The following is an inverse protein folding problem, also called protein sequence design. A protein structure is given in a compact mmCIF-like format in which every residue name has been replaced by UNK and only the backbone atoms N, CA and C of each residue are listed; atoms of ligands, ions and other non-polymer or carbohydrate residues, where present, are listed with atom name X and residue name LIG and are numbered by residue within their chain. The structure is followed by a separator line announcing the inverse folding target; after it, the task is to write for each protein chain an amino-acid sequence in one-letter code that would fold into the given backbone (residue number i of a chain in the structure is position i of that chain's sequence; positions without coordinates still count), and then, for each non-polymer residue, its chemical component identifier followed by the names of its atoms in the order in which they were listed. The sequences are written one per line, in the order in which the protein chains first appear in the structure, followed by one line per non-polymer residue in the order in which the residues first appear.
data_IF_596040344669
#
_entry.id   IF_596040344669
#
_cell.length_a   1.000
_cell.length_b   1.000
_cell.length_c   1.000
_cell.angle_alpha   90.00
_cell.angle_beta   90.00
_cell.angle_gamma   90.00
#
_symmetry.space_group_name_H-M   'P 1'
#
loop_
_entity.id
_entity.type
_entity.pdbx_description
1 polymer ?
#
# COMPACT_ATOMS: atom_id res chain seq x y z
N UNK A 1 -19.60 12.27 3.88
CA UNK A 1 -19.68 13.90 4.17
C UNK A 1 -19.10 14.31 2.80
N UNK A 2 -19.89 15.39 1.99
CA UNK A 2 -18.96 15.98 1.07
C UNK A 2 -17.19 16.66 1.87
N UNK A 3 -16.48 16.73 0.18
CA UNK A 3 -15.11 16.76 1.01
C UNK A 3 -14.68 17.52 0.80
N UNK A 4 -14.13 18.51 1.48
CA UNK A 4 -13.60 19.76 2.14
C UNK A 4 -12.64 20.43 1.63
N UNK A 5 -12.47 22.16 1.44
CA UNK A 5 -11.74 22.29 0.80
C UNK A 5 -10.34 21.57 0.82
N UNK A 6 -9.54 21.46 2.35
CA UNK A 6 -8.61 20.52 2.41
C UNK A 6 -8.32 19.35 1.20
N UNK A 7 -9.34 18.50 1.11
CA UNK A 7 -9.44 17.53 0.21
C UNK A 7 -9.31 18.06 -1.09
N UNK A 8 -9.58 18.66 -1.34
CA UNK A 8 -9.10 19.00 -2.78
C UNK A 8 -7.85 19.59 -3.10
N UNK A 9 -7.81 20.37 -2.29
CA UNK A 9 -6.26 21.20 -2.60
C UNK A 9 -5.31 19.90 -2.49
N UNK A 10 -4.98 18.88 -1.56
CA UNK A 10 -4.35 17.89 -1.26
C UNK A 10 -4.32 16.97 -2.79
N UNK A 11 -5.57 16.63 -3.21
CA UNK A 11 -5.73 16.41 -4.43
C UNK A 11 -5.30 17.10 -5.66
N UNK A 12 -5.28 18.19 -5.72
CA UNK A 12 -5.07 18.92 -6.74
C UNK A 12 -3.63 19.15 -6.93
N UNK A 13 -3.03 19.41 -5.56
CA UNK A 13 -1.16 18.38 -5.68
C UNK A 13 -0.91 17.53 -5.89
N UNK A 14 -1.26 16.68 -5.09
CA UNK A 14 -0.60 15.42 -5.42
C UNK A 14 -1.13 14.64 -6.91
N UNK A 15 -2.00 15.28 -7.32
CA UNK A 15 -2.63 15.02 -9.15
C UNK A 15 -1.45 15.61 -9.94
N UNK A 16 -1.16 16.33 -9.96
CA UNK A 16 -0.04 18.06 -10.88
C UNK A 16 1.12 17.42 -10.42
N UNK A 17 1.70 16.75 -9.02
CA UNK A 17 3.15 16.27 -9.47
C UNK A 17 2.65 14.23 -9.74
N UNK A 18 1.89 13.36 -9.58
CA UNK A 18 1.96 12.26 -10.15
C UNK A 18 1.73 12.36 -11.92
N UNK A 19 1.04 13.80 -12.34
CA UNK A 19 1.02 13.98 -14.18
C UNK A 19 2.62 14.40 -14.33
N UNK A 20 3.16 14.97 -13.43
CA UNK A 20 4.29 15.94 -14.05
C UNK A 20 5.50 15.09 -13.45
N UNK A 21 5.54 14.57 -12.70
CA UNK A 21 6.91 13.98 -12.17
C UNK A 21 6.72 11.98 -11.94
N UNK A 22 5.47 11.67 -11.97
CA UNK A 22 5.26 10.27 -11.95
C UNK A 22 5.11 9.56 -13.33
N UNK A 23 4.10 9.90 -13.80
CA UNK A 23 3.88 9.36 -15.20
C UNK A 23 4.64 9.12 -16.35
N UNK A 24 5.22 10.12 -16.59
CA UNK A 24 6.23 9.98 -17.24
C UNK A 24 7.78 9.31 -17.81
N UNK A 25 7.64 8.85 -16.07
CA UNK A 25 9.04 8.27 -15.78
C UNK A 25 8.45 7.00 -15.47
N UNK A 26 7.23 6.74 -15.35
CA UNK A 26 6.59 5.08 -14.76
C UNK A 26 7.03 3.91 -15.70
N UNK A 27 7.06 4.22 -16.76
CA UNK A 27 7.19 3.21 -17.72
C UNK A 27 8.72 3.12 -17.95
N UNK A 28 9.95 3.77 -18.10
CA UNK A 28 11.01 3.68 -17.62
C UNK A 28 11.46 3.12 -16.36
N UNK A 29 10.98 3.45 -15.31
CA UNK A 29 11.30 2.92 -13.48
C UNK A 29 10.69 1.25 -13.80
N UNK A 30 9.09 0.88 -14.67
CA UNK A 30 9.10 -0.76 -14.74
C UNK A 30 9.92 -1.34 -15.28
N UNK A 31 10.81 -0.74 -16.61
CA UNK A 31 11.65 -1.49 -17.19
C UNK A 31 13.20 -1.99 -16.92
N UNK A 32 13.48 -0.36 -15.94
CA UNK A 32 14.94 -0.54 -15.00
C UNK A 32 14.60 -1.04 -13.79
N UNK A 33 13.49 -1.54 -13.25
CA UNK A 33 13.31 -1.87 -11.52
C UNK A 33 13.72 -0.63 -11.00
N UNK A 34 13.54 0.36 -10.83
CA UNK A 34 13.95 1.97 -10.38
C UNK A 34 13.55 2.15 -9.28
N UNK A 35 13.93 2.55 -8.25
CA UNK A 35 13.40 2.63 -7.23
C UNK A 35 13.51 4.39 -7.01
N UNK A 36 12.20 5.09 -6.83
CA UNK A 36 12.00 6.46 -7.35
C UNK A 36 12.51 7.13 -5.83
N UNK A 37 13.71 6.82 -5.46
CA UNK A 37 14.07 7.50 -4.34
C UNK A 37 14.00 9.34 -4.00
N UNK A 38 14.53 9.99 -4.95
CA UNK A 38 14.61 11.35 -5.39
C UNK A 38 12.90 12.09 -5.46
N UNK A 39 12.13 11.14 -6.42
CA UNK A 39 10.56 11.15 -5.84
C UNK A 39 10.11 11.13 -4.64
N UNK A 40 10.74 9.76 -3.91
CA UNK A 40 10.00 10.15 -2.51
C UNK A 40 10.50 11.07 -1.81
N UNK A 41 11.59 11.78 -1.90
CA UNK A 41 12.21 12.79 -1.04
C UNK A 41 11.16 14.34 -1.69
N UNK A 42 10.99 14.62 -2.41
CA UNK A 42 10.16 15.36 -3.26
C UNK A 42 8.25 15.08 -2.80
N UNK A 43 8.27 14.00 -2.57
CA UNK A 43 7.14 13.68 -1.74
C UNK A 43 6.82 13.80 0.22
N UNK A 44 8.01 13.46 0.08
CA UNK A 44 8.43 14.03 1.66
C UNK A 44 8.08 15.41 1.89
N UNK A 45 8.84 16.28 0.75
CA UNK A 45 8.82 17.69 1.11
C UNK A 45 6.85 18.60 0.91
N UNK A 46 6.27 17.40 0.56
CA UNK A 46 4.98 17.70 0.38
C UNK A 46 4.19 17.15 1.31
N UNK A 47 4.81 16.37 2.43
CA UNK A 47 3.88 15.82 3.65
C UNK A 47 3.79 14.71 3.29
N UNK A 48 3.87 13.87 2.55
CA UNK A 48 2.80 12.34 2.23
C UNK A 48 3.59 11.51 2.60
N UNK A 49 4.84 11.47 3.11
CA UNK A 49 5.08 10.40 4.14
C UNK A 49 4.63 10.45 5.34
N UNK A 50 3.95 11.10 5.85
CA UNK A 50 2.96 10.85 7.19
C UNK A 50 1.86 12.04 7.17
N UNK A 51 1.29 11.94 6.54
CA UNK A 51 -0.36 12.77 6.14
C UNK A 51 -1.15 12.73 7.21
N UNK A 52 -1.69 11.58 7.82
CA UNK A 52 -2.22 11.25 8.94
C UNK A 52 -1.25 11.40 10.35
N UNK A 53 -0.28 11.76 10.14
CA UNK A 53 0.47 11.90 11.72
C UNK A 53 0.48 13.38 12.12
N UNK A 54 0.53 13.75 13.51
CA UNK A 54 0.29 14.79 14.04
C UNK A 54 1.68 15.39 13.51
N UNK A 55 1.29 16.97 13.66
CA UNK A 55 2.63 17.97 12.83
C UNK A 55 3.66 17.76 14.56
N UNK A 56 3.09 17.58 15.64
CA UNK A 56 4.45 17.68 16.70
C UNK A 56 5.27 16.10 16.56
N UNK A 57 4.85 15.34 15.81
CA UNK A 57 5.60 14.25 15.24
C UNK A 57 6.06 14.30 13.65
N UNK A 58 6.45 15.56 13.01
CA UNK A 58 6.94 15.90 11.94
C UNK A 58 5.92 15.57 10.62
N UNK A 59 4.74 15.21 10.75
CA UNK A 59 3.48 14.84 9.78
C UNK A 59 2.79 16.46 9.60
N UNK A 60 2.09 15.66 8.17
CA UNK A 60 0.93 16.80 7.82
C UNK A 60 -0.46 17.07 8.89
N UNK A 61 -0.99 16.09 9.88
CA UNK A 61 -1.80 16.32 10.37
C UNK A 61 -3.29 16.54 9.80
N UNK A 62 -3.38 15.69 8.72
CA UNK A 62 -4.76 15.68 7.91
C UNK A 62 -5.35 14.09 8.34
N UNK A 63 -6.06 14.05 7.95
CA UNK A 63 -7.26 12.87 7.76
C UNK A 63 -6.03 11.73 6.57
N UNK A 64 -7.43 10.62 7.35
CA UNK A 64 -7.37 9.42 6.94
C UNK A 64 -8.33 9.38 5.36
N UNK A 65 -8.69 10.09 5.40
CA UNK A 65 -9.46 10.78 3.81
C UNK A 65 -8.87 11.34 2.86
N UNK A 66 -7.92 12.39 3.56
CA UNK A 66 -6.77 13.16 2.77
C UNK A 66 -5.73 12.16 2.42
N UNK A 67 -5.37 11.28 3.23
CA UNK A 67 -4.24 10.20 2.71
C UNK A 67 -4.82 9.19 1.75
N UNK A 68 -5.74 8.67 1.89
CA UNK A 68 -6.68 8.02 0.92
C UNK A 68 -6.59 8.69 -0.66
N UNK A 69 -7.42 10.01 -0.52
CA UNK A 69 -7.09 10.60 -1.68
C UNK A 69 -5.41 10.86 -2.13
N UNK A 70 -4.93 11.40 -1.48
CA UNK A 70 -3.38 11.25 -2.25
C UNK A 70 -2.53 10.30 -2.38
N UNK A 71 -2.99 8.59 -2.08
CA UNK A 71 -2.88 7.23 -2.38
C UNK A 71 -3.52 7.32 -4.20
N UNK A 72 -4.73 7.81 -4.14
CA UNK A 72 -5.29 7.21 -5.80
C UNK A 72 -4.81 8.57 -6.15
N UNK A 73 -4.11 9.48 -5.99
CA UNK A 73 -3.96 10.29 -7.26
C UNK A 73 -2.19 10.04 -7.67
N UNK A 74 -1.43 9.65 -6.28
CA UNK A 74 -0.33 8.81 -6.64
C UNK A 74 -0.14 7.54 -7.80
N UNK A 75 -1.17 7.03 -6.90
CA UNK A 75 -1.41 5.47 -8.29
C UNK A 75 -1.40 5.81 -9.39
N UNK A 76 -2.59 7.04 -10.16
CA UNK A 76 -2.41 7.55 -11.01
C UNK A 76 -2.02 7.96 -12.13
N UNK A 77 -0.73 8.24 -11.23
CA UNK A 77 0.94 8.32 -12.04
C UNK A 77 1.79 7.34 -11.81
N UNK A 78 2.17 6.38 -11.06
CA UNK A 78 2.86 5.10 -10.70
C UNK A 78 2.29 4.16 -9.26
N UNK A 79 1.79 3.17 -10.23
CA UNK A 79 1.19 2.29 -8.62
C UNK A 79 2.34 1.61 -8.06
N UNK A 80 3.65 1.65 -8.64
CA UNK A 80 5.24 1.01 -7.50
C UNK A 80 4.86 2.26 -6.45
N UNK A 81 5.43 3.33 -6.71
CA UNK A 81 5.41 4.81 -5.77
C UNK A 81 4.14 4.80 -5.13
N UNK A 82 2.99 4.56 -4.68
CA UNK A 82 2.09 4.55 -4.49
C UNK A 82 2.08 3.32 -3.31
N UNK A 83 2.54 2.79 -3.59
CA UNK A 83 2.94 1.44 -2.81
C UNK A 83 3.90 1.60 -2.06
N UNK A 84 5.03 1.88 -2.22
CA UNK A 84 6.15 2.25 -0.99
C UNK A 84 5.73 3.81 0.28
N UNK A 85 4.87 5.04 -0.39
CA UNK A 85 4.28 5.47 0.81
C UNK A 85 3.48 5.50 1.37
N UNK A 86 2.52 4.26 0.65
CA UNK A 86 1.63 3.56 1.54
C UNK A 86 1.80 2.31 2.91
N UNK A 87 3.04 1.74 2.31
CA UNK A 87 3.83 1.21 3.73
C UNK A 87 4.27 2.11 4.60
N UNK A 88 4.89 3.40 3.97
CA UNK A 88 5.70 4.12 4.91
C UNK A 88 4.75 4.80 5.80
N UNK A 89 3.43 4.97 5.56
CA UNK A 89 2.24 5.57 6.27
C UNK A 89 1.84 4.39 7.19
N UNK A 90 1.81 3.45 6.70
CA UNK A 90 1.34 2.28 7.25
C UNK A 90 1.91 1.85 8.78
N UNK A 91 3.82 2.16 8.60
CA UNK A 91 4.86 2.45 9.53
C UNK A 91 4.57 3.25 10.45
N UNK A 92 4.36 4.32 10.11
CA UNK A 92 4.39 5.50 10.98
C UNK A 92 3.08 5.36 11.62
N UNK A 93 2.03 5.24 11.05
CA UNK A 93 0.86 4.61 12.07
C UNK A 93 0.60 3.69 12.84
N UNK A 94 1.64 2.61 12.69
CA UNK A 94 2.04 1.52 13.68
C UNK A 94 2.93 2.21 15.02
N UNK A 95 4.35 3.13 14.47
CA UNK A 95 4.74 3.99 15.13
C UNK A 95 4.12 4.77 16.76
N UNK A 96 2.69 5.75 15.89
CA UNK A 96 2.25 6.49 16.30
C UNK A 96 1.47 5.95 17.39
N UNK A 97 0.62 4.73 17.37
CA UNK A 97 -0.06 4.53 17.95
C UNK A 97 0.51 3.31 19.55
N UNK A 98 1.80 2.65 19.20
CA UNK A 98 2.75 1.73 19.70
C UNK A 98 3.97 2.41 20.23
N UNK A 99 4.68 2.88 19.70
CA UNK A 99 5.94 3.67 20.10
C UNK A 99 5.89 4.05 21.62
N UNK A 100 6.40 4.03 21.76
CA UNK A 100 7.20 4.43 23.54
C UNK A 100 7.70 5.89 23.01
N UNK A 101 7.57 7.35 23.49
CA UNK A 101 7.72 8.69 24.07
C UNK A 101 9.55 8.39 22.69
N UNK A 102 9.82 7.61 23.43
CA UNK A 102 11.49 8.06 22.50
C UNK A 102 11.95 6.84 21.13
N UNK A 103 10.69 5.95 21.11
CA UNK A 103 10.64 5.43 20.21
C UNK A 103 10.32 6.21 18.78
N UNK A 104 9.57 7.22 19.19
CA UNK A 104 8.27 8.12 17.89
C UNK A 104 9.32 9.16 17.68
N UNK A 105 10.22 9.69 19.15
CA UNK A 105 11.32 10.75 18.52
C UNK A 105 12.53 9.96 17.67
N UNK A 106 12.49 9.01 17.90
CA UNK A 106 14.37 8.17 17.15
C UNK A 106 13.25 7.78 15.68
N UNK A 107 12.28 7.29 16.15
CA UNK A 107 11.93 6.51 14.57
C UNK A 107 10.47 7.36 13.68
N UNK A 108 9.45 7.68 14.38
CA UNK A 108 8.32 8.17 13.50
C UNK A 108 8.95 9.46 13.13
N UNK A 109 9.39 10.61 14.20
CA UNK A 109 9.64 11.45 13.39
C UNK A 109 10.12 11.98 11.93
N UNK A 110 11.19 11.11 11.99
CA UNK A 110 12.15 10.83 10.78
C UNK A 110 11.39 10.35 9.70
N UNK A 111 10.49 9.28 10.32
CA UNK A 111 9.74 8.70 8.61
C UNK A 111 8.64 9.48 8.61
N UNK A 112 7.97 10.11 9.72
CA UNK A 112 7.00 11.25 8.69
C UNK A 112 7.60 12.47 8.05
N UNK A 113 8.92 12.43 8.46
CA UNK A 113 9.13 13.48 7.56
C UNK A 113 10.14 13.38 6.21
N UNK A 114 10.01 11.84 6.26
CA UNK A 114 10.72 11.23 4.49
C UNK A 114 12.24 10.97 4.49
N UNK A 115 12.91 11.53 6.04
CA UNK A 115 14.44 11.39 6.38
C UNK A 115 14.50 9.40 6.44
N UNK A 116 13.72 8.64 6.82
CA UNK A 116 13.88 7.42 6.97
C UNK A 116 12.97 6.74 6.35
N UNK A 117 13.31 5.45 5.91
CA UNK A 117 11.76 4.99 5.14
C UNK A 117 11.51 3.41 5.79
N UNK A 118 9.95 3.22 5.93
CA UNK A 118 9.99 2.15 6.70
C UNK A 118 9.45 0.90 5.81
N UNK A 119 9.33 -0.50 6.48
CA UNK A 119 9.19 -1.86 5.91
C UNK A 119 8.29 -2.26 7.17
N UNK A 120 7.47 -3.07 6.43
CA UNK A 120 6.12 -4.01 7.50
C UNK A 120 6.88 -5.63 7.15
N UNK A 121 7.15 -6.23 7.92
CA UNK A 121 7.60 -7.36 7.85
C UNK A 121 6.73 -8.24 8.82
N UNK A 122 5.77 -8.45 8.14
CA UNK A 122 4.99 -9.91 8.75
C UNK A 122 5.01 -11.20 7.96
N UNK A 123 4.88 -11.32 6.95
CA UNK A 123 4.49 -12.21 6.05
C UNK A 123 5.75 -13.53 5.96
N UNK A 124 5.24 -14.62 5.59
CA UNK A 124 6.77 -15.35 5.52
C UNK A 124 6.50 -16.63 4.78
N UNK A 125 7.79 -17.38 4.39
CA UNK A 125 7.06 -18.18 2.66
C UNK A 125 6.28 -19.21 2.54
N UNK A 126 5.51 -19.98 3.80
CA UNK A 126 4.74 -20.49 4.43
C UNK A 126 3.66 -20.12 4.91
N UNK A 127 3.71 -18.38 5.17
CA UNK A 127 2.24 -17.70 6.21
C UNK A 127 2.13 -16.07 5.59
N UNK A 128 1.14 -16.47 4.99
CA UNK A 128 0.01 -15.24 4.40
C UNK A 128 -1.03 -14.97 4.76
N UNK A 129 -2.30 -14.99 4.51
CA UNK A 129 -3.02 -14.71 5.03
C UNK A 129 -3.73 -15.60 6.82
N UNK A 130 -2.97 -16.34 7.20
CA UNK A 130 -3.31 -16.92 8.47
C UNK A 130 -1.49 -16.33 9.01
N UNK A 131 -1.72 -15.09 9.90
CA UNK A 131 -0.75 -14.23 10.49
C UNK A 131 -0.30 -14.64 11.64
N UNK A 132 -1.36 -15.33 12.36
CA UNK A 132 -1.10 -15.99 13.47
C UNK A 132 0.02 -17.27 13.49
N UNK A 133 0.08 -17.97 12.32
CA UNK A 133 1.11 -19.27 12.02
C UNK A 133 2.45 -19.07 12.02
N UNK A 134 2.74 -17.31 12.05
CA UNK A 134 4.00 -16.97 11.90
C UNK A 134 5.41 -17.88 12.65
N UNK A 135 6.62 -18.34 12.25
CA UNK A 135 7.34 -19.19 13.56
C UNK A 135 8.41 -17.96 13.04
N UNK A 136 9.15 -17.22 12.46
CA UNK A 136 10.07 -16.07 12.94
C UNK A 136 10.16 -15.88 14.91
N UNK A 137 11.35 -16.89 15.13
CA UNK A 137 11.41 -16.21 16.53
C UNK A 137 12.02 -14.91 17.44
N UNK A 138 12.07 -14.98 18.28
CA UNK A 138 12.57 -13.19 19.36
C UNK A 138 12.83 -14.15 20.91
N UNK A 139 14.07 -14.38 20.79
CA UNK A 139 14.73 -14.66 21.87
C UNK A 139 15.66 -13.68 22.68
N UNK A 140 15.09 -13.40 24.27
CA UNK A 140 15.97 -12.97 24.90
C UNK A 140 17.38 -12.95 24.91
N UNK A 141 18.25 -12.13 24.69
CA UNK A 141 19.76 -12.29 24.30
C UNK A 141 20.50 -11.10 24.66
N UNK A 142 21.37 -10.98 25.59
CA UNK A 142 22.29 -9.87 25.81
C UNK A 142 21.83 -8.79 26.35
N UNK A 143 21.40 -8.77 26.72
CA UNK A 143 20.22 -7.81 27.14
C UNK A 143 19.22 -6.79 26.06
N UNK A 144 19.07 -7.56 25.18
CA UNK A 144 18.24 -6.97 24.13
C UNK A 144 17.64 -8.62 23.58
N UNK A 145 17.31 -8.78 22.35
CA UNK A 145 16.14 -9.65 21.75
C UNK A 145 17.46 -10.31 20.41
N UNK A 146 17.14 -11.46 20.11
CA UNK A 146 18.19 -12.02 19.18
C UNK A 146 16.93 -13.14 18.43
N UNK A 147 16.45 -12.23 16.88
CA UNK A 147 15.48 -12.85 15.75
C UNK A 147 16.54 -13.67 14.71
N UNK A 148 15.54 -14.72 14.77
CA UNK A 148 16.01 -15.94 14.01
C UNK A 148 14.63 -16.43 12.55
N UNK A 149 14.86 -16.28 11.47
CA UNK A 149 13.75 -16.50 10.84
C UNK A 149 13.99 -15.62 9.28
N UNK A 150 12.97 -16.16 8.50
CA UNK A 150 12.70 -15.45 6.69
C UNK A 150 11.12 -14.78 7.15
N UNK A 151 11.33 -13.67 6.47
CA UNK A 151 10.14 -12.66 6.23
C UNK A 151 9.92 -12.82 4.31
N UNK A 152 8.96 -12.96 4.04
CA UNK A 152 8.58 -12.90 2.35
C UNK A 152 7.96 -11.84 1.92
N UNK A 153 8.25 -11.57 0.91
CA UNK A 153 7.64 -10.36 -0.02
C UNK A 153 7.56 -8.51 0.85
N UNK A 154 8.51 -8.51 1.22
CA UNK A 154 8.64 -7.19 2.03
C UNK A 154 8.72 -6.46 1.42
N UNK A 155 7.90 -4.90 1.33
CA UNK A 155 7.90 -3.68 0.41
C UNK A 155 8.66 -3.28 0.85
N UNK A 156 10.09 -2.51 0.21
CA UNK A 156 10.97 -1.72 0.28
C UNK A 156 11.94 -2.30 1.73
N UNK A 157 11.87 -3.58 1.52
CA UNK A 157 12.68 -4.56 2.33
C UNK A 157 14.16 -4.47 2.28
N UNK A 158 14.74 -3.84 0.99
CA UNK A 158 15.90 -3.69 0.66
C UNK A 158 16.25 -2.21 0.69
N UNK A 159 15.42 -0.76 0.58
CA UNK A 159 15.74 0.35 0.76
C UNK A 159 14.97 1.07 1.58
N UNK A 160 14.63 0.34 2.92
CA UNK A 160 14.10 1.16 4.10
C UNK A 160 15.33 1.04 4.92
N UNK A 161 14.85 1.86 5.48
CA UNK A 161 16.06 2.34 6.93
C UNK A 161 15.42 0.93 8.35
N UNK A 162 14.35 1.54 8.38
CA UNK A 162 13.79 0.52 9.61
C UNK A 162 12.43 -0.80 9.19
N UNK A 163 12.51 -1.89 9.55
CA UNK A 163 11.30 -2.81 9.49
C UNK A 163 10.91 -2.75 10.86
N UNK A 164 9.41 -2.83 10.81
CA UNK A 164 8.49 -3.24 11.95
C UNK A 164 8.61 -4.86 11.36
N UNK A 165 9.06 -5.88 12.09
CA UNK A 165 9.17 -7.30 12.34
C UNK A 165 8.21 -8.25 13.27
N UNK A 166 7.62 -8.73 12.90
CA UNK A 166 6.61 -9.47 13.92
C UNK A 166 7.47 -10.66 14.19
N UNK A 167 7.61 -11.08 15.55
CA UNK A 167 8.12 -12.57 15.99
C UNK A 167 7.60 -12.93 16.91
N UNK A 168 7.39 -14.56 17.05
CA UNK A 168 7.50 -15.26 18.16
C UNK A 168 8.27 -15.20 19.50
N UNK A 169 7.66 -14.52 20.24
CA UNK A 169 8.43 -14.30 21.67
C UNK A 169 7.94 -15.63 23.33
N UNK A 170 7.14 -16.02 22.66
CA UNK A 170 6.32 -17.22 23.63
C UNK A 170 5.15 -17.95 22.36
N UNK A 171 5.88 -19.19 22.13
CA UNK A 171 5.11 -19.91 21.31
C UNK A 171 3.66 -21.16 21.78
N UNK A 172 3.82 -20.80 23.51
CA UNK A 172 2.20 -21.50 24.13
C UNK A 172 1.55 -20.60 24.14
N UNK A 173 1.65 -19.09 24.28
CA UNK A 173 0.44 -18.05 24.07
C UNK A 173 0.12 -18.06 23.00
N UNK A 174 0.19 -18.73 21.63
CA UNK A 174 -0.47 -18.92 20.13
C UNK A 174 -0.33 -17.09 20.07
N UNK A 175 -0.92 -16.77 19.63
CA UNK A 175 -1.40 -15.57 19.43
C UNK A 175 -0.98 -14.43 20.23
N UNK A 176 -0.93 -14.23 21.43
CA UNK A 176 -0.62 -13.59 21.91
C UNK A 176 1.20 -13.75 22.27
N UNK A 177 1.49 -14.51 21.85
CA UNK A 177 3.22 -14.53 21.92
C UNK A 177 3.73 -14.38 21.01
N UNK A 178 3.20 -13.25 20.12
CA UNK A 178 3.24 -12.90 19.00
C UNK A 178 3.64 -11.08 19.26
N UNK A 179 5.27 -10.95 19.64
CA UNK A 179 5.36 -9.07 19.69
C UNK A 179 6.00 -8.47 18.12
N UNK A 180 6.48 -7.35 18.05
CA UNK A 180 6.61 -6.78 17.29
C UNK A 180 7.63 -5.77 17.30
N UNK A 181 8.55 -5.49 17.08
CA UNK A 181 9.92 -5.22 16.61
C UNK A 181 10.73 -3.89 15.51
N UNK A 182 11.29 -2.78 16.32
CA UNK A 182 11.56 -2.23 15.59
C UNK A 182 13.05 -2.68 14.90
N UNK A 183 13.32 -3.08 13.79
CA UNK A 183 14.79 -3.60 13.24
C UNK A 183 15.10 -2.33 12.34
N UNK A 184 16.26 -2.16 12.58
CA UNK A 184 17.38 -1.28 11.82
C UNK A 184 17.13 -1.78 10.89
N UNK A 185 17.49 -2.05 9.26
CA UNK A 185 17.62 -2.74 8.37
C UNK A 185 19.61 -2.92 8.07
N UNK A 186 20.06 -2.14 8.80
CA UNK A 186 21.50 -2.31 8.87
C UNK A 186 22.31 -2.74 9.71
N UNK A 187 21.20 -3.73 10.72
CA UNK A 187 21.85 -4.10 11.98
C UNK A 187 22.31 -5.51 11.10
N UNK A 188 23.00 -5.89 11.98
CA UNK A 188 23.61 -7.48 11.40
C UNK A 188 23.03 -8.47 11.85
N UNK A 189 22.73 -9.23 10.80
CA UNK A 189 22.31 -10.34 10.94
C UNK A 189 20.51 -10.12 9.82
N UNK A 190 20.58 -8.70 9.62
CA UNK A 190 19.22 -8.18 8.83
C UNK A 190 19.59 -8.39 7.14
N UNK A 191 18.83 -9.41 6.62
CA UNK A 191 20.16 -9.95 5.25
C UNK A 191 18.74 -10.10 4.19
N UNK A 192 18.95 -9.09 3.46
CA UNK A 192 18.22 -9.14 1.76
C UNK A 192 18.70 -10.06 1.13
N UNK A 193 18.29 -11.42 1.15
CA UNK A 193 18.48 -12.69 0.53
C UNK A 193 18.09 -12.78 -1.01
N UNK A 194 16.84 -11.75 -0.76
CA UNK A 194 16.37 -12.21 -2.56
C UNK A 194 15.41 -10.35 -2.59
N UNK A 195 15.16 -10.25 -3.86
CA UNK A 195 14.62 -9.33 -4.27
C UNK A 195 13.62 -10.17 -5.58
N UNK A 196 12.61 -9.86 -4.97
CA UNK A 196 11.32 -10.94 -5.86
C UNK A 196 11.09 -10.18 -7.49
N UNK A 197 11.08 -11.09 -8.34
CA UNK A 197 10.87 -10.40 -9.54
C UNK A 197 9.32 -10.82 -9.99
N UNK A 198 8.67 -9.73 -10.13
CA UNK A 198 7.50 -9.56 -9.94
C UNK A 198 6.38 -9.66 -11.27
N UNK A 199 5.24 -9.88 -11.88
CA UNK A 199 4.39 -9.33 -12.85
C UNK A 199 4.60 -7.70 -13.02
N UNK A 200 4.62 -7.04 -11.89
CA UNK A 200 4.18 -5.64 -12.03
C UNK A 200 4.84 -5.16 -10.53
N UNK A 201 4.49 -3.57 -10.86
CA UNK A 201 5.59 -2.53 -9.72
C UNK A 201 6.75 -2.87 -9.67
N UNK A 202 7.16 -3.22 -10.74
CA UNK A 202 8.81 -3.34 -10.29
C UNK A 202 9.54 -2.08 -9.84
N UNK A 203 9.45 -1.01 -9.99
CA UNK A 203 9.80 0.41 -9.37
C UNK A 203 9.91 0.44 -7.81
N UNK A 204 8.97 -0.45 -7.19
CA UNK A 204 8.86 -1.03 -5.71
C UNK A 204 9.59 -2.17 -5.68
N UNK A 205 10.96 -2.28 -4.96
CA UNK A 205 11.58 -3.46 -4.48
C UNK A 205 10.63 -4.01 -3.72
N UNK A 206 10.47 -5.53 -3.44
CA UNK A 206 10.26 -6.79 -2.31
C UNK A 206 10.90 -7.61 -2.50
N UNK A 207 11.12 -7.97 -0.66
CA UNK A 207 12.45 -8.85 -0.57
C UNK A 207 11.97 -10.05 -0.25
N UNK A 208 12.65 -10.86 0.06
CA UNK A 208 12.60 -12.14 1.06
C UNK A 208 14.11 -11.53 2.00
N UNK A 209 13.72 -11.31 3.52
CA UNK A 209 14.35 -11.16 4.48
C UNK A 209 14.87 -12.29 5.52
N UNK A 210 16.12 -12.34 5.63
CA UNK A 210 16.70 -13.89 6.44
C UNK A 210 16.80 -12.51 7.61
N UNK A 211 16.55 -13.29 8.71
CA UNK A 211 16.93 -12.99 9.99
C UNK A 211 17.85 -14.01 10.50
N UNK A 212 19.24 -13.46 10.59
CA UNK A 212 20.26 -14.82 11.04
C UNK A 212 20.55 -14.28 12.55
N UNK A 213 20.48 -14.49 13.41
CA UNK A 213 21.19 -14.39 15.06
C UNK A 213 21.18 -13.07 14.59
N UNK A 214 19.95 -11.99 14.57
CA UNK A 214 19.97 -10.78 13.89
C UNK A 214 19.43 -9.81 16.09
N UNK A 215 20.81 -9.34 16.37
CA UNK A 215 20.42 -8.55 17.46
C UNK A 215 20.04 -7.12 18.02
N UNK A 216 19.48 -7.52 18.53
CA UNK A 216 18.56 -5.57 18.71
C UNK A 216 18.59 -5.20 20.06
N UNK A 217 18.38 -3.92 20.78
CA UNK A 217 18.40 -3.83 22.03
C UNK A 217 17.25 -3.75 22.67
N UNK A 218 17.09 -4.16 23.67
CA UNK A 218 15.83 -4.15 24.40
C UNK A 218 14.48 -2.90 24.21
N UNK A 219 14.73 -2.39 23.98
CA UNK A 219 14.18 -0.97 23.53
C UNK A 219 13.61 -0.86 22.15
N UNK A 220 13.72 -1.79 21.43
CA UNK A 220 13.30 -2.35 20.44
C UNK A 220 11.84 -2.94 19.88
N UNK A 221 11.52 -3.28 21.00
CA UNK A 221 10.43 -4.12 21.40
C UNK A 221 9.33 -2.54 21.31
N UNK A 222 8.44 -3.09 20.53
CA UNK A 222 7.30 -2.18 19.93
C UNK A 222 5.54 -2.56 20.86
N UNK A 223 5.69 -1.66 21.60
CA UNK A 223 4.20 -1.69 22.78
C UNK A 223 5.23 -3.25 23.87
N UNK A 224 3.94 -3.35 23.86
CA UNK A 224 4.14 -4.76 25.27
C UNK A 224 4.72 -6.27 24.53
N UNK A 225 5.19 -6.96 25.06
CA UNK A 225 5.83 -8.34 24.42
C UNK A 225 4.16 -8.90 24.35
N UNK A 226 4.11 -9.56 23.66
CA UNK A 226 3.02 -10.23 23.23
C UNK A 226 1.68 -9.62 22.33
N UNK A 227 1.80 -8.22 22.32
CA UNK A 227 0.80 -7.51 21.27
C UNK A 227 0.94 -7.47 20.08
N UNK A 228 1.90 -7.71 19.48
CA UNK A 228 2.31 -7.55 18.05
C UNK A 228 1.17 -8.59 16.75
N UNK A 229 0.72 -9.33 17.44
CA UNK A 229 -0.52 -9.94 16.83
C UNK A 229 -1.34 -8.74 16.65
N UNK A 230 -2.15 -7.90 17.64
CA UNK A 230 -3.54 -6.53 17.39
C UNK A 230 -2.45 -5.89 16.91
N UNK A 231 -0.81 -5.80 17.37
CA UNK A 231 -0.66 -4.05 15.99
C UNK A 231 -0.63 -4.53 14.90
N UNK A 232 -0.64 -5.81 14.24
CA UNK A 232 -0.48 -6.01 13.02
C UNK A 232 -2.01 -5.65 12.33
N UNK A 233 -2.73 -6.33 13.11
CA UNK A 233 -4.46 -6.58 12.86
C UNK A 233 -4.96 -4.93 12.69
N UNK A 234 -4.52 -4.64 13.51
CA UNK A 234 -5.38 -2.49 13.88
C UNK A 234 -4.85 -2.02 12.74
N UNK A 235 -4.03 -2.18 12.17
CA UNK A 235 -3.49 -1.17 11.05
C UNK A 235 -3.74 -1.57 9.47
N UNK A 236 -4.36 -2.79 9.65
CA UNK A 236 -4.81 -3.18 8.54
C UNK A 236 -6.09 -2.79 7.77
N UNK A 237 -6.56 -1.89 8.68
CA UNK A 237 -7.89 -1.17 8.09
C UNK A 237 -7.63 -0.27 7.55
N UNK A 238 -6.59 0.57 7.83
CA UNK A 238 -6.14 1.78 7.14
C UNK A 238 -5.24 1.05 5.60
N UNK A 239 -5.04 0.28 5.98
CA UNK A 239 -3.96 -1.08 4.34
C UNK A 239 -5.15 -0.68 3.72
N UNK A 240 -6.30 -1.54 4.26
CA UNK A 240 -7.63 -1.89 3.24
C UNK A 240 -7.95 -0.94 2.42
N UNK A 241 -8.23 0.21 2.90
CA UNK A 241 -8.63 1.71 2.59
C UNK A 241 -7.22 2.08 1.67
N UNK A 242 -6.41 2.68 2.04
CA UNK A 242 -5.41 2.61 1.00
C UNK A 242 -5.18 1.94 -0.26
N UNK A 243 -5.06 0.40 -0.28
CA UNK A 243 -4.91 -0.70 -1.30
C UNK A 243 -6.18 0.02 -2.46
N UNK A 244 -7.79 0.14 -1.64
CA UNK A 244 -8.70 0.21 -2.13
C UNK A 244 -8.54 1.56 -3.36
N UNK A 245 -8.40 2.96 -2.76
CA UNK A 245 -7.94 4.12 -3.04
C UNK A 245 -6.89 3.77 -4.68
N UNK A 246 -5.73 3.31 -4.15
CA UNK A 246 -4.73 2.63 -4.81
C UNK A 246 -5.22 2.23 -6.20
N UNK A 247 -5.77 1.14 -5.48
CA UNK A 247 -6.90 0.99 -7.27
C UNK A 247 -7.54 1.55 -7.83
N UNK A 248 -8.38 2.33 -7.16
CA UNK A 248 -9.33 3.27 -8.03
C UNK A 248 -8.33 4.38 -9.17
N UNK A 249 -7.28 5.20 -8.02
CA UNK A 249 -6.03 5.18 -8.71
C UNK A 249 -5.90 4.96 -10.18
N UNK A 250 -5.10 3.62 -10.39
CA UNK A 250 -4.65 2.78 -11.33
C UNK A 250 -6.03 2.40 -12.28
N UNK A 251 -6.84 2.57 -11.88
CA UNK A 251 -8.79 1.97 -12.87
C UNK A 251 -8.49 3.81 -13.53
N UNK A 252 -8.92 4.41 -12.66
CA UNK A 252 -8.34 6.11 -13.59
C UNK A 252 -7.32 6.21 -14.39
N UNK A 253 -6.16 6.07 -14.26
CA UNK A 253 -5.27 6.15 -15.22
C UNK A 253 -5.24 5.02 -16.47
N UNK A 254 -5.89 3.78 -15.91
CA UNK A 254 -6.12 2.88 -17.78
C UNK A 254 -7.33 3.72 -18.36
N UNK A 255 -8.35 3.83 -17.69
CA UNK A 255 -10.13 4.28 -18.27
C UNK A 255 -9.16 5.87 -19.24
N UNK A 256 -8.62 7.02 -18.43
CA UNK A 256 -8.08 8.24 -18.99
C UNK A 256 -7.22 7.98 -20.37
N UNK A 257 -6.29 6.82 -20.32
CA UNK A 257 -5.64 6.19 -21.46
C UNK A 257 -6.58 5.78 -22.61
N UNK A 258 -7.21 4.76 -22.06
CA UNK A 258 -8.55 4.09 -23.23
C UNK A 258 -9.38 5.23 -23.71
N UNK A 259 -10.35 6.21 -23.22
CA UNK A 259 -11.08 7.23 -23.90
C UNK A 259 -10.09 8.25 -24.41
N UNK A 260 -8.88 8.54 -23.82
CA UNK A 260 -7.95 9.12 -25.18
C UNK A 260 -7.82 8.19 -26.72
N UNK A 261 -7.43 7.45 -26.37
CA UNK A 261 -7.05 6.48 -27.38
C UNK A 261 -8.77 6.51 -28.41
N UNK A 262 -9.56 6.39 -27.43
CA UNK A 262 -11.05 6.03 -27.83
C UNK A 262 -11.46 6.82 -28.69
N UNK A 263 -11.22 8.42 -28.66
CA UNK A 263 -11.43 9.66 -29.34
C UNK A 263 -10.61 9.44 -30.53
N UNK A 264 -9.21 9.06 -30.52
CA UNK A 264 -7.99 9.38 -31.99
C UNK A 264 -8.42 8.21 -32.44
N UNK A 265 -8.33 6.99 -32.35
CA UNK A 265 -8.31 6.05 -33.07
C UNK A 265 -9.29 5.80 -33.87
N UNK A 266 -9.51 5.51 -35.29
CA UNK A 266 -10.62 5.47 -35.93
C UNK A 266 -10.86 3.98 -36.57
N UNK A 267 -11.82 3.10 -36.44
CA UNK A 267 -12.16 2.11 -37.40
C UNK A 267 -13.75 2.17 -37.87
N UNK A 268 -13.59 1.38 -38.94
CA UNK A 268 -15.16 1.67 -40.02
C UNK A 268 -15.73 2.88 -40.13
N UNK A 269 -14.70 3.81 -40.45
CA UNK A 269 -14.93 5.14 -40.86
C UNK A 269 -14.98 6.19 -39.72
N UNK A 270 -15.19 5.61 -38.08
CA UNK A 270 -15.10 6.83 -36.97
C UNK A 270 -14.78 6.57 -36.09
N UNK A 271 -14.50 7.74 -35.48
CA UNK A 271 -13.44 7.70 -33.91
C UNK A 271 -14.16 6.43 -33.08
N UNK A 272 -13.31 5.13 -32.38
CA UNK A 272 -13.68 4.46 -31.68
C UNK A 272 -14.80 4.17 -30.58
N UNK A 273 -15.05 5.92 -30.16
CA UNK A 273 -15.83 5.96 -29.10
C UNK A 273 -16.91 5.98 -29.34
N UNK A 274 -17.33 6.61 -31.29
CA UNK A 274 -18.62 6.53 -31.43
C UNK A 274 -18.87 5.00 -31.68
N UNK A 275 -18.71 3.92 -31.20
CA UNK A 275 -19.30 2.35 -31.39
C UNK A 275 -19.88 2.22 -30.13
N UNK A 276 -21.04 1.67 -30.14
CA UNK A 276 -21.67 1.71 -29.03
C UNK A 276 -20.93 0.58 -27.78
N UNK A 277 -20.58 -0.84 -28.49
CA UNK A 277 -20.30 -1.52 -27.77
C UNK A 277 -18.79 -0.36 -26.88
N UNK A 278 -17.83 -0.04 -27.37
CA UNK A 278 -17.15 1.01 -26.29
C UNK A 278 -17.54 1.76 -25.53
N UNK A 279 -18.40 2.59 -26.31
CA UNK A 279 -18.94 3.76 -25.39
C UNK A 279 -19.30 3.18 -23.79
N UNK A 280 -20.56 1.94 -24.04
CA UNK A 280 -21.00 1.02 -23.03
C UNK A 280 -19.79 0.28 -21.92
N UNK A 281 -18.87 0.19 -22.80
CA UNK A 281 -17.53 -0.67 -21.77
C UNK A 281 -16.87 0.91 -21.22
N UNK A 282 -16.91 1.99 -21.93
CA UNK A 282 -16.46 3.04 -21.14
C UNK A 282 -17.34 3.48 -19.56
N UNK A 283 -18.65 3.95 -20.17
CA UNK A 283 -19.89 3.89 -19.01
C UNK A 283 -19.21 2.50 -17.99
N UNK A 284 -19.25 1.23 -18.39
CA UNK A 284 -19.54 0.54 -16.95
C UNK A 284 -17.93 0.57 -16.34
N UNK A 285 -16.96 1.57 -17.26
CA UNK A 285 -15.56 1.17 -16.52
C UNK A 285 -15.50 2.85 -15.53
N UNK A 286 -16.23 3.73 -16.08
CA UNK A 286 -16.68 4.99 -15.18
C UNK A 286 -17.49 4.62 -13.85
N UNK A 287 -19.00 3.79 -14.05
CA UNK A 287 -19.33 3.85 -13.00
C UNK A 287 -18.88 3.12 -12.00
N UNK A 288 -17.90 2.05 -12.06
CA UNK A 288 -17.03 0.94 -11.64
C UNK A 288 -15.97 1.89 -10.54
N UNK A 289 -15.22 2.87 -11.12
CA UNK A 289 -14.52 3.57 -10.71
C UNK A 289 -15.21 4.59 -9.47
N UNK A 290 -16.45 4.88 -9.80
CA UNK A 290 -16.82 6.01 -8.87
C UNK A 290 -17.46 5.41 -8.07
N UNK A 291 -18.19 4.44 -8.08
CA UNK A 291 -18.48 3.26 -6.83
C UNK A 291 -17.32 3.11 -5.96
N UNK A 292 -16.10 2.53 -6.81
CA UNK A 292 -15.18 2.09 -5.73
C UNK A 292 -14.41 3.20 -5.04
N UNK A 293 -14.51 4.89 -5.90
CA UNK A 293 -14.11 6.09 -4.95
C UNK A 293 -14.83 6.22 -3.82
N UNK A 294 -16.21 6.39 -3.96
CA UNK A 294 -17.38 6.24 -3.01
C UNK A 294 -17.00 5.29 -1.80
N UNK A 295 -16.96 4.38 -2.44
CA UNK A 295 -16.68 3.01 -0.88
C UNK A 295 -15.48 3.25 0.04
N UNK A 296 -14.16 3.73 -0.86
CA UNK A 296 -12.68 3.76 0.18
C UNK A 296 -13.22 5.42 0.87
N UNK A 297 -13.92 6.19 0.57
CA UNK A 297 -14.18 7.51 1.06
C UNK A 297 -14.88 6.95 2.42
N UNK A 298 -15.85 6.39 2.23
CA UNK A 298 -17.01 6.55 3.02
C UNK A 298 -16.11 5.16 4.15
N UNK A 299 -15.43 4.89 3.76
CA UNK A 299 -14.57 3.60 5.04
C UNK A 299 -13.52 4.56 5.50
N UNK A 300 -12.97 5.32 4.88
CA UNK A 300 -12.06 6.64 5.29
C UNK A 300 -12.76 7.47 6.56
N UNK A 301 -13.60 8.16 5.77
CA UNK A 301 -13.97 9.41 6.66
C UNK A 301 -15.15 8.49 8.03
N UNK A 302 -15.34 7.36 8.25
CA UNK A 302 -15.65 6.44 9.31
C UNK A 302 -14.48 6.37 10.55
N UNK A 303 -13.39 6.20 9.61
CA UNK A 303 -12.48 5.83 10.57
C UNK A 303 -11.64 7.36 11.16
N UNK A 304 -11.89 8.47 10.59
CA UNK A 304 -11.80 10.24 11.20
C UNK A 304 -12.89 10.30 11.84
N UNK A 305 -13.73 9.77 12.02
CA UNK A 305 -14.67 10.13 13.31
C UNK A 305 -14.73 8.98 14.32
N UNK A 306 -13.56 8.34 14.11
CA UNK A 306 -13.43 7.66 15.11
C UNK A 306 -14.19 6.09 15.87
N UNK A 307 -14.86 5.97 14.32
CA UNK A 307 -16.34 4.78 14.46
C UNK A 307 -15.34 3.42 13.93
N UNK A 308 -15.82 2.35 14.10
CA UNK A 308 -15.60 0.81 13.71
C UNK A 308 -15.72 1.08 11.97
N UNK A 309 -14.58 0.22 11.47
CA UNK A 309 -14.81 0.58 10.41
C UNK A 309 -14.59 -0.93 9.20
N UNK A 310 -13.87 -1.94 9.60
CA UNK A 310 -13.37 -3.02 9.84
C UNK A 310 -14.38 -3.45 8.27
N UNK A 311 -15.39 -3.66 8.15
CA UNK A 311 -16.26 -3.92 7.28
C UNK A 311 -16.64 -2.95 6.23
N UNK A 312 -16.57 -2.27 6.37
CA UNK A 312 -16.65 -0.97 5.31
C UNK A 312 -15.25 -0.75 4.42
N UNK A 313 -13.94 -0.92 5.22
CA UNK A 313 -12.70 -1.58 4.36
C UNK A 313 -12.33 -2.26 3.94
N UNK A 314 -12.93 -3.65 4.13
CA UNK A 314 -12.54 -4.58 3.79
C UNK A 314 -13.55 -4.80 2.29
N UNK A 315 -14.90 -4.06 2.04
CA UNK A 315 -15.90 -3.76 1.36
C UNK A 315 -15.03 -3.02 -0.16
N UNK A 316 -14.63 -2.38 0.37
CA UNK A 316 -14.33 -0.94 0.01
C UNK A 316 -12.48 -1.66 -0.74
N UNK A 317 -12.01 -3.01 -0.31
CA UNK A 317 -10.51 -3.21 -0.71
C UNK A 317 -11.06 -4.10 -2.28
N UNK A 318 -12.36 -4.89 -1.10
CA UNK A 318 -12.78 -5.96 -2.47
C UNK A 318 -13.23 -5.30 -3.33
N UNK A 319 -14.10 -4.61 -3.60
CA UNK A 319 -14.80 -4.15 -4.49
C UNK A 319 -13.89 -3.51 -5.50
N UNK A 320 -13.02 -2.63 -5.19
CA UNK A 320 -11.87 -1.72 -5.42
C UNK A 320 -11.14 -2.43 -6.78
N UNK A 321 -10.31 -3.69 -5.83
CA UNK A 321 -9.35 -4.42 -6.56
C UNK A 321 -10.09 -5.21 -7.25
N UNK A 322 -10.94 -5.76 -7.78
CA UNK A 322 -12.00 -6.18 -8.45
C UNK A 322 -12.18 -5.58 -9.61
N UNK A 323 -12.73 -4.92 -9.36
CA UNK A 323 -13.57 -3.51 -10.69
C UNK A 323 -11.40 -2.99 -11.14
N UNK A 324 -11.02 -2.71 -10.64
CA UNK A 324 -9.63 -2.04 -10.81
C UNK A 324 -9.12 -3.06 -12.55
N UNK A 325 -8.81 -4.07 -11.74
CA UNK A 325 -8.57 -5.34 -12.78
C UNK A 325 -9.37 -5.51 -14.00
N UNK A 326 -10.31 -5.30 -13.40
CA UNK A 326 -11.51 -5.68 -15.06
C UNK A 326 -11.48 -3.84 -15.58
N UNK A 327 -11.24 -3.24 -14.98
CA UNK A 327 -11.06 -1.59 -15.71
C UNK A 327 -9.76 -2.11 -16.78
N UNK A 328 -8.38 -1.90 -15.75
CA UNK A 328 -7.49 -2.19 -16.62
C UNK A 328 -6.93 -3.31 -18.03
N UNK A 329 -8.36 -4.36 -18.15
CA UNK A 329 -8.44 -5.35 -18.84
C UNK A 329 -9.15 -4.92 -20.34
N UNK A 330 -10.01 -4.18 -19.70
CA UNK A 330 -10.94 -3.25 -20.85
C UNK A 330 -9.98 -2.48 -21.66
N UNK A 331 -9.84 -2.17 -20.55
CA UNK A 331 -8.58 -0.45 -21.22
C UNK A 331 -7.52 -1.05 -22.40
N UNK A 332 -6.70 -2.14 -22.20
CA UNK A 332 -6.17 -3.16 -22.70
C UNK A 332 -7.40 -3.50 -24.17
N UNK A 333 -8.17 -3.94 -24.07
CA UNK A 333 -9.50 -4.49 -25.17
C UNK A 333 -9.90 -3.46 -26.08
N UNK A 334 -9.94 -2.16 -25.46
CA UNK A 334 -10.61 -0.88 -26.15
C UNK A 334 -8.68 -0.49 -27.10
N UNK A 335 -7.84 -0.73 -26.40
CA UNK A 335 -6.50 -0.37 -27.84
C UNK A 335 -6.51 -1.73 -28.27
N UNK A 336 -6.93 -2.42 -28.52
CA UNK A 336 -6.40 -4.23 -29.19
C UNK A 336 -5.32 -4.29 -29.41
N UNK A 337 -4.71 -4.81 -30.37
CA UNK A 337 -2.93 -4.95 -30.51
C UNK A 337 -2.20 -3.89 -29.29
N UNK A 338 -2.21 -2.20 -29.96
CA UNK A 338 -1.72 -1.41 -29.23
C UNK A 338 -1.76 -1.77 -27.96
N UNK A 339 -2.54 -2.44 -26.91
CA UNK A 339 -2.83 -2.76 -25.79
C UNK A 339 -1.82 -3.53 -25.42
N UNK A 340 -1.70 -4.30 -26.14
CA UNK A 340 -0.81 -5.55 -25.86
C UNK A 340 0.85 -5.18 -25.45
N UNK A 341 1.40 -3.98 -26.16
CA UNK A 341 2.84 -3.96 -26.40
C UNK A 341 3.02 -2.83 -25.55
N UNK A 342 4.38 -2.35 -25.15
CA UNK A 342 4.84 -1.26 -23.96
C UNK A 342 4.60 -0.62 -24.98
N UNK A 343 4.40 0.35 -25.69
CA UNK A 343 4.05 1.72 -25.88
C UNK A 343 3.18 2.75 -25.66
N UNK A 344 2.01 1.74 -24.62
CA UNK A 344 1.31 2.35 -24.63
C UNK A 344 0.77 1.76 -22.79
N UNK A 345 0.27 2.77 -21.77
CA UNK A 345 0.41 2.43 -20.56
C UNK A 345 -0.18 1.79 -20.32
N UNK A 346 -1.47 0.86 -20.50
CA UNK A 346 -1.84 0.28 -20.13
C UNK A 346 -2.00 -1.29 -19.69
N UNK A 347 -0.97 -1.92 -20.69
CA UNK A 347 -0.30 -3.12 -20.73
C UNK A 347 0.30 -3.34 -18.71
N UNK A 348 1.09 -2.30 -18.69
CA UNK A 348 1.77 -2.03 -17.30
C UNK A 348 0.75 -1.93 -16.09
N UNK A 349 -0.39 -0.86 -16.24
CA UNK A 349 -1.02 -0.54 -15.17
C UNK A 349 -2.10 -2.09 -15.42
N UNK A 350 -1.65 -2.50 -16.20
CA UNK A 350 -2.85 -3.47 -15.74
C UNK A 350 -1.93 -5.11 -15.05
N UNK A 351 -0.69 -5.10 -15.11
CA UNK A 351 -0.04 -6.05 -14.96
C UNK A 351 0.34 -5.05 -13.08
N UNK A 352 0.25 -3.97 -13.20
CA UNK A 352 0.55 -3.00 -11.60
C UNK A 352 -0.70 -3.61 -11.13
N UNK A 353 -1.86 -3.42 -11.24
CA UNK A 353 -3.34 -3.25 -10.46
C UNK A 353 -3.19 -4.73 -9.50
N UNK A 354 -2.86 -5.93 -10.57
CA UNK A 354 -3.39 -7.21 -9.90
C UNK A 354 -2.87 -7.62 -8.45
N UNK A 355 -1.82 -7.29 -8.24
CA UNK A 355 -1.26 -7.38 -6.73
C UNK A 355 -2.54 -6.39 -5.68
N UNK A 356 -3.39 -6.15 -6.11
CA UNK A 356 -4.23 -5.37 -5.51
C UNK A 356 -5.32 -5.86 -4.39
N UNK A 357 -5.16 -7.16 -5.31
CA UNK A 357 -6.10 -8.38 -5.23
C UNK A 357 -5.89 -9.26 -4.22
N UNK A 358 -4.27 -8.90 -3.76
CA UNK A 358 -3.66 -10.17 -3.12
C UNK A 358 -2.95 -10.18 -1.78
N UNK A 359 -2.39 -8.56 -1.43
CA UNK A 359 -1.53 -8.04 -0.58
C UNK A 359 -2.54 -7.61 0.32
N UNK A 360 -2.61 -7.13 1.61
CA UNK A 360 -3.22 -6.63 2.68
C UNK A 360 -4.40 -7.23 2.51
N UNK A 361 -4.35 -8.70 2.57
CA UNK A 361 -5.71 -9.49 2.98
C UNK A 361 -6.40 -9.92 1.27
N UNK A 362 -5.79 -11.38 0.63
CA UNK A 362 -6.34 -11.66 -0.21
C UNK A 362 -7.98 -11.17 -0.34
N UNK A 363 -9.11 -11.17 -1.71
CA UNK A 363 -10.55 -11.10 -1.95
C UNK A 363 -11.15 -12.18 -0.70
N UNK A 364 -10.39 -13.08 -0.87
CA UNK A 364 -11.12 -14.18 -0.16
C UNK A 364 -11.27 -14.14 1.52
N UNK A 365 -10.11 -13.37 1.82
CA UNK A 365 -9.83 -13.26 3.06
C UNK A 365 -10.74 -11.51 3.49
N UNK A 366 -11.10 -10.82 2.46
CA UNK A 366 -12.23 -9.41 2.83
C UNK A 366 -13.68 -10.09 2.66
N UNK A 367 -13.81 -11.43 2.08
CA UNK A 367 -14.94 -11.87 2.03
C UNK A 367 -15.44 -12.56 3.14
N UNK A 368 -14.56 -13.22 4.09
CA UNK A 368 -14.72 -14.27 5.48
C UNK A 368 -14.61 -12.37 6.20
N UNK A 369 -14.27 -11.62 6.30
CA UNK A 369 -14.34 -10.52 7.07
C UNK A 369 -15.78 -9.96 7.34
N UNK A 370 -16.08 -9.78 5.85
CA UNK A 370 -17.01 -9.12 5.64
C UNK A 370 -18.71 -10.18 6.19
N UNK A 371 -18.18 -11.47 5.61
CA UNK A 371 -19.55 -12.31 5.97
C UNK A 371 -19.59 -12.32 8.05
N UNK A 372 -18.23 -12.83 8.74
CA UNK A 372 -18.55 -12.89 10.28
C UNK A 372 -18.92 -11.60 10.20
N UNK A 373 -18.58 -10.15 10.05
CA UNK A 373 -18.70 -9.18 10.34
C UNK A 373 -20.96 -9.16 9.96
N UNK A 374 -21.48 -9.69 9.20
CA UNK A 374 -22.60 -10.09 9.20
C UNK A 374 -23.32 -10.91 9.69
N UNK A 375 -22.63 -12.34 10.20
CA UNK A 375 -22.96 -12.80 11.46
C UNK A 375 -23.39 -12.08 12.92
N UNK A 376 -22.33 -11.67 13.68
CA UNK A 376 -21.95 -10.54 14.58
C UNK A 376 -23.34 -9.52 14.75
N UNK A 377 -24.12 -9.24 13.35
CA UNK A 377 -24.72 -7.70 13.87
C UNK A 377 -26.40 -7.93 13.94
#
# INVERSE_FOLDING_TARGET
MPLGEQHELIRDSVRKFAREQLRPNAARWDRESHFPREELKRLAAMGLCGVAIPEEWGGAGMDHASLAIAIEELASGDGATSTIVQVNNLVAGILLGYGSSAQKQRHLKPIARGELLGAFALTEPHVGSDASAITTRAERAGGGWRLNGVKQFITSGRNADLAIVFAVTDKAEGKKGISAFVVPTNAPGYIVARIEEKAGQHASDTAQIVLENCEIPAENLLGAEGVGYRIALSNLESGRVNVAAQSVGMAQAAFDAAIAYAKERKSFGKPLIEHQAVSFRLADMATGIEAGRQLYLHAAQLRDAGRPCLKEASMAKLFASEMAEKVCSDAIQIHGGYGYVSDFPVERIWRDVRVTQIYEGASDIQRLVIGRALEGA
#
